data_IF_765550398669
#
_entry.id   IF_765550398669
#
_cell.length_a   1.000
_cell.length_b   1.000
_cell.length_c   1.000
_cell.angle_alpha   90.00
_cell.angle_beta   90.00
_cell.angle_gamma   90.00
#
_symmetry.space_group_name_H-M   'P 1'
#
loop_
_entity.id
_entity.type
_entity.pdbx_description
1 polymer ?
#
# COMPACT_ATOMS: atom_id res chain seq x y z
N UNK A 1 1.05 32.57 10.49
CA UNK A 1 1.75 31.60 9.58
C UNK A 1 0.51 30.98 9.39
N UNK A 2 0.15 30.21 8.46
CA UNK A 2 -0.79 29.30 7.91
C UNK A 2 -0.81 28.16 9.13
N UNK A 3 -1.82 27.95 9.93
CA UNK A 3 -1.37 26.33 10.53
C UNK A 3 -1.23 25.81 9.65
N UNK A 4 -0.17 25.03 9.67
CA UNK A 4 -0.01 23.85 9.35
C UNK A 4 -1.17 22.47 9.39
N UNK A 5 -1.85 21.86 8.59
CA UNK A 5 -2.65 20.63 9.18
C UNK A 5 -1.48 19.62 9.71
N UNK A 6 -1.84 19.24 10.88
CA UNK A 6 -1.53 17.37 11.03
C UNK A 6 -1.74 16.23 10.72
N UNK A 7 -1.18 15.83 9.82
CA UNK A 7 -1.24 13.84 9.74
C UNK A 7 -0.25 13.41 10.58
N UNK A 8 -1.24 12.16 10.91
CA UNK A 8 -0.71 11.28 11.41
C UNK A 8 -0.49 10.05 10.75
N UNK A 9 0.13 9.24 10.52
CA UNK A 9 -0.14 7.86 9.14
C UNK A 9 0.43 6.87 9.99
N UNK A 10 -0.73 5.73 9.84
CA UNK A 10 -0.07 4.28 10.15
C UNK A 10 0.03 3.23 9.41
N UNK A 11 0.41 2.54 9.51
CA UNK A 11 -0.06 1.24 8.71
C UNK A 11 1.59 0.80 7.49
N UNK A 12 1.26 -0.05 6.69
CA UNK A 12 2.43 -0.30 5.76
C UNK A 12 2.99 0.96 4.60
N UNK A 13 1.67 1.69 4.42
CA UNK A 13 2.19 2.76 3.49
C UNK A 13 3.25 4.09 4.56
N UNK A 14 2.95 3.97 5.77
CA UNK A 14 3.29 5.10 6.71
C UNK A 14 4.86 5.59 6.15
N UNK A 15 5.57 5.29 6.02
CA UNK A 15 6.95 5.89 5.50
C UNK A 15 6.54 6.97 4.08
N UNK A 16 6.20 6.09 3.05
CA UNK A 16 5.92 6.71 1.80
C UNK A 16 4.73 7.97 2.29
N UNK A 17 3.71 7.91 2.72
CA UNK A 17 3.08 8.80 2.63
C UNK A 17 3.45 9.91 3.90
N UNK A 18 4.04 9.32 4.55
CA UNK A 18 4.62 10.80 5.38
C UNK A 18 5.40 11.26 4.94
N UNK A 19 6.41 10.55 4.45
CA UNK A 19 7.26 11.97 2.82
C UNK A 19 6.48 12.33 2.34
N UNK A 20 5.45 11.72 1.32
CA UNK A 20 4.97 12.48 0.51
C UNK A 20 4.09 13.63 1.07
N UNK A 21 3.25 13.54 2.34
CA UNK A 21 2.54 14.72 3.14
C UNK A 21 3.83 15.76 3.68
N UNK A 22 5.13 15.54 3.99
CA UNK A 22 6.12 16.25 4.61
C UNK A 22 6.38 17.35 3.72
N UNK A 23 6.60 16.90 2.34
CA UNK A 23 6.85 17.40 1.16
C UNK A 23 6.03 18.09 0.88
N UNK A 24 4.66 17.84 1.17
CA UNK A 24 3.50 18.89 0.81
C UNK A 24 3.29 19.84 1.03
N UNK A 25 4.50 20.13 2.79
CA UNK A 25 4.16 20.87 3.98
C UNK A 25 3.08 20.53 4.73
N UNK A 26 3.04 19.86 4.87
CA UNK A 26 2.12 18.85 6.16
C UNK A 26 3.36 18.58 7.72
N UNK A 27 2.29 18.87 8.51
CA UNK A 27 2.93 18.71 10.00
C UNK A 27 3.29 17.02 10.76
N UNK A 28 3.70 16.27 10.60
CA UNK A 28 3.94 14.51 10.79
C UNK A 28 3.73 14.71 12.33
N UNK A 29 2.91 14.62 12.62
CA UNK A 29 2.25 14.18 14.27
C UNK A 29 1.75 12.90 14.80
N UNK A 30 2.41 12.74 16.14
CA UNK A 30 2.71 11.45 16.30
C UNK A 30 3.67 10.62 15.43
N UNK A 31 4.92 10.81 14.79
CA UNK A 31 5.32 9.62 14.46
C UNK A 31 6.08 8.66 15.35
N UNK A 32 5.92 7.55 14.34
CA UNK A 32 7.01 6.27 15.47
C UNK A 32 8.45 6.59 15.26
N UNK A 33 9.09 6.20 16.25
CA UNK A 33 10.22 6.10 16.14
C UNK A 33 10.96 5.99 15.03
N UNK A 34 10.77 4.98 14.14
CA UNK A 34 11.39 4.72 12.75
C UNK A 34 11.01 5.69 11.83
N UNK A 35 9.49 6.54 12.04
CA UNK A 35 9.00 7.30 10.80
C UNK A 35 9.86 9.22 11.38
N UNK A 36 10.02 9.07 12.58
CA UNK A 36 11.41 10.27 12.79
C UNK A 36 12.65 10.02 12.74
N UNK A 37 13.18 8.92 12.70
CA UNK A 37 14.57 8.55 12.31
C UNK A 37 14.48 8.82 10.62
N UNK A 38 13.50 7.93 9.89
CA UNK A 38 13.80 8.38 8.58
C UNK A 38 13.48 9.56 7.81
N UNK A 39 12.88 10.30 8.73
CA UNK A 39 12.46 11.98 7.63
C UNK A 39 12.55 13.05 8.55
N UNK A 40 13.85 12.81 9.63
CA UNK A 40 14.21 13.64 10.40
C UNK A 40 12.94 14.52 11.18
N UNK A 41 11.79 14.45 11.40
CA UNK A 41 10.93 15.04 12.05
C UNK A 41 10.88 14.41 13.82
N UNK A 42 10.41 15.77 14.72
CA UNK A 42 10.54 15.06 15.83
C UNK A 42 9.13 15.02 15.84
N UNK A 43 8.50 14.41 17.40
CA UNK A 43 7.55 13.77 18.07
C UNK A 43 6.55 14.85 18.75
N UNK A 44 5.36 15.51 18.11
CA UNK A 44 4.75 16.33 17.94
C UNK A 44 3.26 15.68 18.61
N UNK A 45 3.00 15.81 19.87
CA UNK A 45 2.01 15.19 20.42
C UNK A 45 0.81 15.99 20.61
N UNK A 46 -0.17 16.18 19.16
CA UNK A 46 -1.14 16.39 19.09
C UNK A 46 -2.19 15.85 18.41
N UNK A 47 -3.40 16.51 18.49
CA UNK A 47 -4.23 15.67 17.85
C UNK A 47 -4.44 15.94 16.42
N UNK A 48 -4.08 14.84 15.46
CA UNK A 48 -4.08 15.11 13.75
C UNK A 48 -5.39 15.82 13.55
N UNK A 49 -5.05 16.74 12.60
CA UNK A 49 -6.67 16.75 11.42
C UNK A 49 -6.69 16.28 10.35
N UNK A 50 -5.74 14.73 10.09
CA UNK A 50 -6.09 13.93 9.01
C UNK A 50 -5.22 12.63 9.90
N UNK A 51 -6.07 11.88 9.56
CA UNK A 51 -5.38 9.93 9.81
C UNK A 51 -5.26 9.53 8.55
N UNK A 52 -3.93 9.08 8.40
CA UNK A 52 -4.50 7.62 7.33
C UNK A 52 -4.00 6.24 7.79
N UNK A 53 -4.31 5.48 7.58
CA UNK A 53 -4.15 3.93 8.04
C UNK A 53 -5.32 3.40 6.87
N UNK A 54 -4.06 1.50 6.75
CA UNK A 54 -5.06 1.08 6.72
C UNK A 54 -5.80 0.45 7.18
N UNK A 55 -7.13 -0.27 6.38
CA UNK A 55 -8.26 -0.79 7.83
C UNK A 55 -7.97 -2.46 6.97
N UNK A 56 -7.48 -3.24 7.64
CA UNK A 56 -7.86 -4.71 7.56
C UNK A 56 -7.44 -5.24 6.13
N UNK A 57 -8.10 -4.68 4.74
CA UNK A 57 -7.62 -4.79 3.59
C UNK A 57 -6.14 -3.93 3.36
N UNK A 58 -5.66 -4.45 3.43
CA UNK A 58 -3.82 -3.99 3.38
C UNK A 58 -3.18 -3.45 1.70
N UNK A 59 -4.35 -3.10 0.92
CA UNK A 59 -4.22 -2.32 -0.17
C UNK A 59 -4.95 -1.24 -0.45
N UNK A 60 -5.64 -0.54 0.51
CA UNK A 60 -6.34 0.75 0.45
C UNK A 60 -5.91 1.47 2.18
N UNK A 61 -6.07 2.32 1.87
CA UNK A 61 -5.88 3.98 3.08
C UNK A 61 -7.03 4.02 3.25
N UNK A 62 -7.67 4.56 4.32
CA UNK A 62 -8.23 5.60 5.29
C UNK A 62 -8.42 6.81 5.60
N UNK A 63 -8.28 8.12 4.86
CA UNK A 63 -8.47 9.84 5.20
C UNK A 63 -9.57 9.98 6.07
N UNK A 64 -9.63 9.92 7.56
CA UNK A 64 -10.30 10.40 8.23
C UNK A 64 -9.67 11.64 8.91
N UNK A 65 -10.64 12.42 9.58
CA UNK A 65 -10.16 13.65 9.85
C UNK A 65 -11.76 14.51 9.43
N UNK A 66 -11.35 15.95 10.00
CA UNK A 66 -12.33 17.33 9.49
C UNK A 66 -12.41 17.39 7.93
N UNK A 67 -13.47 18.04 7.35
CA UNK A 67 -13.90 18.15 6.34
C UNK A 67 -12.52 18.91 5.63
N UNK A 68 -11.51 19.97 6.04
CA UNK A 68 -10.81 20.32 5.42
C UNK A 68 -9.62 19.63 5.10
N UNK A 69 -9.36 19.00 6.27
CA UNK A 69 -8.72 18.10 6.47
C UNK A 69 -7.97 17.19 5.67
N UNK A 70 -9.51 16.06 5.68
CA UNK A 70 -9.71 15.32 4.30
C UNK A 70 -9.48 15.73 3.06
N UNK A 71 -10.03 16.67 2.95
CA UNK A 71 -10.18 17.50 1.23
C UNK A 71 -8.59 17.64 1.24
N UNK A 72 -8.04 18.06 1.56
CA UNK A 72 -6.53 18.35 1.96
C UNK A 72 -5.67 17.09 1.30
N UNK A 73 -5.78 16.21 1.77
CA UNK A 73 -5.29 14.63 2.00
C UNK A 73 -5.63 14.57 0.96
N UNK A 74 -6.98 14.56 0.76
CA UNK A 74 -7.30 14.03 -1.05
C UNK A 74 -6.59 14.47 -2.11
N UNK A 75 -6.47 15.75 -2.14
CA UNK A 75 -6.02 17.06 -2.97
C UNK A 75 -4.15 16.06 -3.29
N UNK A 76 -3.74 16.41 -2.16
CA UNK A 76 -2.36 15.63 -2.19
C UNK A 76 -2.06 14.34 -3.10
N UNK A 77 -2.37 13.50 -2.52
CA UNK A 77 -3.05 12.17 -3.08
C UNK A 77 -3.40 12.22 -4.60
N UNK A 78 -4.46 12.71 -4.93
CA UNK A 78 -4.35 13.13 -6.41
C UNK A 78 -3.75 13.89 -7.16
N UNK A 79 -3.43 14.65 -6.78
CA UNK A 79 -2.13 15.64 -7.30
C UNK A 79 -0.93 14.06 -7.85
N UNK A 80 -0.50 13.62 -6.84
CA UNK A 80 1.07 12.87 -6.62
C UNK A 80 0.93 11.50 -6.91
N UNK A 81 -0.19 11.06 -7.12
CA UNK A 81 -0.75 9.45 -7.49
C UNK A 81 -2.02 9.67 -8.04
N UNK A 82 -2.25 9.62 -9.13
CA UNK A 82 -2.60 10.08 -10.55
C UNK A 82 -3.48 8.98 -10.72
N UNK A 83 -3.56 7.78 -10.85
CA UNK A 83 -4.27 6.46 -10.62
C UNK A 83 -4.61 5.97 -9.50
N UNK A 84 -4.53 6.84 -8.51
CA UNK A 84 -5.21 6.39 -7.24
C UNK A 84 -6.81 6.21 -7.24
N UNK A 85 -7.71 5.25 -7.03
CA UNK A 85 -8.80 5.40 -6.72
C UNK A 85 -9.15 5.68 -5.66
N UNK A 86 -10.33 6.77 -5.66
CA UNK A 86 -11.01 6.89 -4.33
C UNK A 86 -12.61 7.04 -4.11
N UNK A 87 -12.71 6.58 -2.58
CA UNK A 87 -14.27 6.31 -2.82
C UNK A 87 -14.45 6.86 -1.39
N UNK A 88 -15.28 8.12 -2.32
CA UNK A 88 -15.85 8.77 -1.05
C UNK A 88 -16.79 8.23 0.24
N UNK A 89 -16.97 7.82 1.35
CA UNK A 89 -17.87 7.43 1.99
C UNK A 89 -18.62 7.93 2.68
N UNK A 90 -18.09 9.39 3.29
CA UNK A 90 -18.40 10.27 3.98
C UNK A 90 -17.95 11.57 3.85
N UNK A 91 -18.24 12.97 4.48
CA UNK A 91 -17.65 14.27 4.18
C UNK A 91 -16.51 14.02 5.40
N UNK A 92 -16.19 13.06 6.06
CA UNK A 92 -14.99 12.82 6.58
C UNK A 92 -14.37 12.18 6.10
N UNK A 93 -14.63 10.95 5.46
CA UNK A 93 -14.18 9.76 5.63
C UNK A 93 -13.94 9.28 4.00
N UNK A 94 -12.66 9.23 3.67
CA UNK A 94 -12.24 8.87 1.97
C UNK A 94 -11.52 7.63 2.05
N UNK A 95 -12.18 6.18 1.58
CA UNK A 95 -11.13 5.23 1.41
C UNK A 95 -10.26 5.56 -0.22
N UNK A 96 -8.80 4.86 0.14
CA UNK A 96 -8.08 5.41 -1.34
C UNK A 96 -7.07 3.85 -1.55
N UNK A 97 -7.61 3.09 -3.22
CA UNK A 97 -6.91 2.52 -3.15
C UNK A 97 -5.40 2.78 -4.15
N UNK A 98 -4.58 1.81 -4.13
CA UNK A 98 -3.06 2.05 -4.59
C UNK A 98 -2.97 1.09 -5.97
N UNK A 99 -2.99 0.81 -6.94
CA UNK A 99 -3.08 0.18 -7.86
C UNK A 99 -1.47 0.04 -8.57
N UNK A 100 -1.13 -1.35 -8.89
CA UNK A 100 0.71 -1.67 -8.41
C UNK A 100 1.04 -0.45 -9.04
N UNK A 101 1.15 0.41 -10.20
CA UNK A 101 1.86 1.62 -10.27
C UNK A 101 1.89 2.93 -9.49
N UNK A 102 0.86 2.43 -8.65
CA UNK A 102 0.80 3.91 -7.52
C UNK A 102 1.43 3.08 -6.30
N UNK A 103 1.37 1.66 -5.90
CA UNK A 103 2.02 1.06 -4.87
C UNK A 103 3.41 1.25 -5.38
N UNK A 104 4.12 0.91 -6.52
CA UNK A 104 5.44 1.24 -6.83
C UNK A 104 6.20 3.11 -7.15
N UNK A 105 5.20 3.80 -6.96
CA UNK A 105 5.37 5.39 -7.11
C UNK A 105 5.67 5.73 -5.42
N UNK A 106 5.03 4.77 -4.47
CA UNK A 106 5.07 5.19 -3.23
C UNK A 106 5.89 4.19 -2.41
N UNK A 107 6.66 3.06 -3.12
CA UNK A 107 8.12 2.75 -3.27
C UNK A 107 8.91 3.35 -3.70
N UNK A 108 8.66 4.35 -4.37
CA UNK A 108 10.19 5.01 -4.87
C UNK A 108 10.21 6.23 -3.89
N UNK A 109 8.94 6.76 -3.29
CA UNK A 109 9.04 7.80 -2.31
C UNK A 109 9.95 7.42 -0.94
N UNK A 110 9.16 6.19 -0.15
CA UNK A 110 10.09 5.08 0.58
C UNK A 110 11.31 5.17 0.36
N UNK A 111 11.94 4.76 -0.95
CA UNK A 111 13.33 4.67 -1.15
C UNK A 111 14.25 5.89 -0.77
N UNK A 112 13.54 7.06 -0.90
CA UNK A 112 14.82 8.43 -0.77
C UNK A 112 14.76 8.52 0.43
N UNK A 113 14.13 7.53 1.95
CA UNK A 113 14.23 7.65 3.07
C UNK A 113 15.24 6.84 3.59
N UNK A 114 14.53 5.30 3.68
CA UNK A 114 14.86 4.19 3.61
C UNK A 114 15.40 3.19 2.82
N UNK A 115 16.46 2.29 3.19
CA UNK A 115 16.92 0.66 2.27
C UNK A 115 15.99 0.59 2.05
N UNK A 116 15.28 0.24 0.80
CA UNK A 116 14.08 -0.68 0.81
C UNK A 116 13.82 -1.60 -0.47
N UNK A 117 13.48 -3.10 -0.77
CA UNK A 117 12.71 -3.67 -1.95
C UNK A 117 12.44 -3.35 -2.63
N UNK A 118 11.96 -3.08 -3.95
CA UNK A 118 10.97 -2.70 -5.10
C UNK A 118 9.96 -3.74 -4.82
N UNK A 119 9.02 -2.99 -4.79
CA UNK A 119 7.75 -3.85 -4.36
C UNK A 119 7.28 -4.20 -3.38
N UNK A 120 8.73 -3.51 -2.48
CA UNK A 120 7.88 -3.63 -1.04
C UNK A 120 6.16 -3.40 -0.84
N UNK A 121 5.60 -2.25 -1.22
CA UNK A 121 4.07 -2.79 -1.09
C UNK A 121 3.27 -3.51 -1.58
N UNK A 122 3.95 -3.78 -2.71
CA UNK A 122 3.19 -5.32 -3.07
C UNK A 122 3.48 -6.55 -2.50
N UNK A 123 4.80 -6.65 -2.01
CA UNK A 123 4.91 -7.96 -1.28
C UNK A 123 4.34 -7.67 0.19
N UNK A 124 4.07 -6.50 0.93
CA UNK A 124 3.94 -6.37 2.50
C UNK A 124 2.50 -6.58 2.13
N UNK A 125 1.52 -6.60 1.19
CA UNK A 125 -0.19 -7.11 1.05
C UNK A 125 -0.34 -9.14 1.08
N UNK A 126 0.72 -9.15 0.89
CA UNK A 126 0.91 -11.33 0.78
C UNK A 126 0.85 -11.87 2.14
N UNK A 127 0.60 -13.08 1.80
CA UNK A 127 0.84 -13.95 3.15
C UNK A 127 2.14 -14.07 4.19
N UNK A 128 1.88 -14.55 5.35
CA UNK A 128 3.12 -14.30 6.04
C UNK A 128 4.46 -14.71 6.14
N UNK A 129 4.50 -15.32 5.63
CA UNK A 129 6.11 -15.64 4.71
C UNK A 129 6.83 -15.20 3.71
N UNK A 130 5.83 -14.26 2.81
CA UNK A 130 6.47 -13.38 2.17
C UNK A 130 7.04 -12.21 2.76
N UNK A 131 5.58 -11.91 3.64
CA UNK A 131 6.25 -10.38 4.76
C UNK A 131 7.29 -10.78 5.09
N UNK A 132 7.17 -11.98 5.84
CA UNK A 132 8.43 -12.53 6.94
C UNK A 132 10.11 -12.26 6.18
N UNK A 133 9.99 -12.71 4.66
CA UNK A 133 11.01 -12.76 4.16
C UNK A 133 11.31 -11.34 3.52
N UNK A 134 10.09 -10.66 3.26
CA UNK A 134 10.62 -9.17 2.95
C UNK A 134 11.68 -8.62 4.17
N UNK A 135 10.62 -8.68 5.46
CA UNK A 135 11.27 -7.92 6.54
C UNK A 135 12.73 -8.19 6.78
N UNK A 136 13.00 -9.37 6.61
CA UNK A 136 14.72 -9.65 6.64
C UNK A 136 15.05 -9.49 5.60
N UNK A 137 14.94 -8.97 4.41
CA UNK A 137 15.68 -8.92 3.14
C UNK A 137 15.80 -7.38 3.64
N UNK A 138 15.04 -6.33 3.78
CA UNK A 138 15.01 -5.24 4.08
C UNK A 138 16.08 -5.08 5.60
N UNK A 139 16.17 -5.75 6.36
CA UNK A 139 16.99 -5.81 7.14
C UNK A 139 18.23 -5.37 6.83
N UNK A 140 18.40 -6.88 6.19
CA UNK A 140 19.64 -7.01 5.20
C UNK A 140 20.82 -6.15 4.68
N UNK A 141 19.74 -5.02 3.66
CA UNK A 141 19.85 -4.32 2.99
C UNK A 141 20.75 -3.15 3.85
N UNK A 142 19.80 -2.63 5.07
CA UNK A 142 19.94 -1.57 6.14
C UNK A 142 21.69 -1.97 6.47
N UNK A 143 21.97 -3.24 6.69
CA UNK A 143 23.51 -3.86 7.51
C UNK A 143 24.15 -3.65 6.24
N UNK A 144 23.76 -3.31 5.12
CA UNK A 144 24.89 -2.92 4.01
C UNK A 144 25.18 -3.85 3.46
N UNK A 145 24.45 -4.93 3.31
CA UNK A 145 24.92 -6.50 2.38
C UNK A 145 24.21 -6.37 0.46
N UNK A 146 25.07 -7.01 -0.06
CA UNK A 146 25.25 -6.55 -1.64
C UNK A 146 23.45 -6.67 -1.87
N UNK A 147 23.04 -5.70 -2.20
CA UNK A 147 21.70 -5.63 -2.98
C UNK A 147 21.40 -7.06 -4.27
N UNK A 148 22.10 -7.34 -4.53
CA UNK A 148 21.85 -8.38 -5.51
C UNK A 148 21.75 -9.53 -5.13
N UNK A 149 22.75 -9.59 -4.19
CA UNK A 149 22.66 -11.15 -3.48
C UNK A 149 21.24 -11.16 -2.41
N UNK A 150 21.07 -10.24 -2.03
CA UNK A 150 19.63 -10.22 -1.23
C UNK A 150 18.09 -10.09 -2.04
N UNK A 151 18.29 -9.71 -2.85
CA UNK A 151 17.38 -9.75 -4.25
C UNK A 151 17.29 -11.33 -4.97
N UNK A 152 18.23 -12.29 -5.52
CA UNK A 152 18.04 -13.41 -5.57
C UNK A 152 17.64 -14.44 -4.49
N UNK A 153 18.12 -14.17 -3.27
CA UNK A 153 17.72 -15.05 -1.80
C UNK A 153 16.44 -14.93 -1.67
N UNK A 154 16.13 -13.24 -1.54
CA UNK A 154 14.60 -13.22 -1.38
C UNK A 154 13.57 -13.99 -2.23
N UNK A 155 13.95 -13.60 -3.93
CA UNK A 155 12.88 -14.06 -4.89
C UNK A 155 12.84 -15.87 -4.71
N UNK A 156 14.33 -16.25 -4.30
CA UNK A 156 14.11 -17.69 -3.92
C UNK A 156 13.74 -18.35 -2.78
N UNK A 157 13.62 -17.69 -1.96
CA UNK A 157 12.44 -17.77 -0.71
C UNK A 157 11.26 -17.68 -0.58
N UNK A 158 10.89 -16.82 -1.74
CA UNK A 158 9.67 -16.21 -1.83
C UNK A 158 8.28 -17.22 -3.35
N UNK A 159 9.33 -17.18 -4.22
CA UNK A 159 8.82 -18.41 -5.05
C UNK A 159 7.55 -19.50 -4.53
N UNK A 160 7.96 -20.45 -3.91
CA UNK A 160 7.24 -21.42 -3.10
C UNK A 160 5.81 -20.69 -3.07
N UNK A 161 5.60 -19.47 -2.49
CA UNK A 161 4.41 -19.11 -2.07
C UNK A 161 3.69 -18.55 -3.17
N UNK A 162 3.73 -17.96 -4.24
CA UNK A 162 3.47 -16.94 -5.33
C UNK A 162 2.64 -18.24 -6.18
N UNK A 163 1.38 -17.82 -6.69
CA UNK A 163 0.94 -18.38 -7.48
C UNK A 163 1.76 -18.88 -9.04
N UNK A 164 1.55 -20.25 -9.32
CA UNK A 164 2.22 -20.59 -10.36
C UNK A 164 0.99 -21.57 -10.87
N UNK A 165 1.66 -22.10 -12.83
CA UNK A 165 0.36 -22.61 -13.27
C UNK A 165 -0.64 -23.70 -12.92
N UNK A 166 -1.60 -24.19 -12.94
CA UNK A 166 -2.70 -24.68 -12.16
C UNK A 166 -2.78 -24.24 -10.79
N UNK A 167 -2.93 -23.29 -10.15
CA UNK A 167 -3.00 -22.47 -8.90
C UNK A 167 -4.22 -22.00 -9.12
N UNK A 168 -5.34 -22.61 -7.81
CA UNK A 168 -6.84 -22.16 -7.70
C UNK A 168 -6.23 -21.08 -6.71
N UNK A 169 -7.34 -19.71 -7.75
CA UNK A 169 -6.90 -18.31 -7.03
C UNK A 169 -8.66 -17.77 -7.05
N UNK A 170 -9.10 -17.16 -6.25
CA UNK A 170 -10.00 -16.04 -6.03
C UNK A 170 -10.31 -15.09 -7.02
N UNK A 171 -11.09 -14.84 -7.45
CA UNK A 171 -11.80 -13.93 -8.35
C UNK A 171 -13.17 -12.99 -7.57
N UNK A 172 -12.91 -11.54 -7.19
CA UNK A 172 -13.32 -10.76 -6.94
C UNK A 172 -13.62 -9.58 -7.88
N UNK A 173 -14.53 -9.12 -7.88
CA UNK A 173 -14.74 -7.89 -8.87
C UNK A 173 -14.97 -7.09 -8.05
N UNK A 174 -14.67 -5.79 -7.78
CA UNK A 174 -14.69 -4.54 -6.90
C UNK A 174 -15.76 -3.87 -8.28
N UNK A 175 -16.55 -3.14 -7.49
CA UNK A 175 -17.32 -2.30 -7.93
C UNK A 175 -17.10 -0.92 -8.20
N UNK A 176 -17.22 0.42 -8.47
CA UNK A 176 -16.97 1.72 -8.63
C UNK A 176 -17.59 2.24 -7.06
N UNK A 177 -18.19 1.45 -6.58
CA UNK A 177 -18.95 2.49 -5.29
C UNK A 177 -18.21 1.31 -4.30
N UNK A 178 -16.95 0.60 -4.54
CA UNK A 178 -16.18 -0.80 -3.21
C UNK A 178 -16.90 -1.78 -3.17
N UNK A 179 -17.90 -2.07 -3.94
CA UNK A 179 -18.92 -3.17 -3.00
C UNK A 179 -18.35 -4.43 -4.26
N UNK A 180 -17.75 -5.17 -3.34
CA UNK A 180 -16.96 -6.72 -3.54
C UNK A 180 -18.16 -8.24 -4.05
N UNK A 181 -18.07 -8.31 -5.56
CA UNK A 181 -18.45 -9.23 -5.77
C UNK A 181 -17.50 -10.32 -5.89
N UNK A 182 -18.20 -11.70 -5.05
CA UNK A 182 -17.27 -12.83 -5.01
C UNK A 182 -17.57 -13.59 -6.82
N UNK A 183 -16.77 -13.54 -7.38
CA UNK A 183 -17.07 -14.37 -8.79
C UNK A 183 -16.36 -15.53 -8.88
N UNK A 184 -16.59 -16.76 -7.64
CA UNK A 184 -15.73 -17.84 -7.43
C UNK A 184 -14.23 -18.07 -7.54
N UNK A 185 -13.97 -19.07 -7.63
CA UNK A 185 -13.12 -19.49 -7.90
C UNK A 185 -12.56 -19.86 -9.31
N UNK A 186 -10.83 -19.78 -10.21
CA UNK A 186 -10.45 -20.11 -11.25
C UNK A 186 -9.33 -20.60 -10.84
N UNK A 187 -8.76 -21.39 -11.93
CA UNK A 187 -7.38 -22.35 -11.97
C UNK A 187 -6.52 -21.47 -13.03
N UNK A 188 -5.44 -21.26 -12.51
CA UNK A 188 -4.53 -20.21 -13.95
C UNK A 188 -4.11 -21.61 -14.70
N UNK A 189 -4.42 -21.47 -15.87
CA UNK A 189 -4.00 -21.55 -17.19
C UNK A 189 -2.31 -21.46 -17.74
N UNK A 190 -1.89 -20.45 -17.93
CA UNK A 190 -0.98 -19.47 -18.10
C UNK A 190 -0.69 -18.20 -17.59
N UNK A 191 0.37 -18.19 -17.15
CA UNK A 191 0.36 -16.64 -17.13
C UNK A 191 1.89 -16.00 -17.90
N UNK A 192 1.78 -15.40 -18.34
CA UNK A 192 3.03 -14.58 -18.58
C UNK A 192 3.47 -12.80 -18.06
N UNK A 193 4.31 -12.43 -18.32
CA UNK A 193 4.45 -10.88 -17.84
C UNK A 193 3.15 -9.96 -18.08
N UNK A 194 2.98 -10.08 -19.56
CA UNK A 194 1.70 -9.52 -19.19
C UNK A 194 -0.05 -9.69 -19.52
N UNK A 195 -0.11 -11.48 -19.81
CA UNK A 195 -1.21 -12.19 -19.76
C UNK A 195 -1.43 -12.83 -18.52
N UNK A 196 -2.89 -12.92 -17.93
CA UNK A 196 -3.12 -14.18 -16.97
C UNK A 196 -4.46 -14.55 -17.83
N UNK A 197 -4.07 -16.03 -18.20
CA UNK A 197 -5.26 -16.94 -18.33
C UNK A 197 -5.77 -17.74 -17.59
N UNK A 198 -7.23 -17.46 -17.21
CA UNK A 198 -7.64 -18.30 -16.07
C UNK A 198 -8.90 -19.31 -16.29
N UNK A 199 -9.08 -20.39 -16.27
CA UNK A 199 -10.16 -20.97 -16.46
C UNK A 199 -11.14 -21.58 -14.96
N UNK A 200 -12.47 -20.70 -15.32
CA UNK A 200 -13.18 -21.05 -14.53
C UNK A 200 -14.75 -21.53 -14.75
N UNK A 201 -15.37 -22.53 -13.55
CA UNK A 201 -16.81 -23.16 -14.20
C UNK A 201 -17.65 -21.99 -13.64
N UNK A 202 -18.86 -21.48 -14.79
CA UNK A 202 -19.56 -20.50 -14.48
C UNK A 202 -21.25 -21.36 -14.06
N UNK A 203 -21.91 -21.34 -13.41
CA UNK A 203 -23.31 -21.74 -12.75
C UNK A 203 -24.47 -20.40 -12.91
N UNK A 204 -25.33 -21.33 -13.70
CA UNK A 204 -26.35 -20.83 -14.30
C UNK A 204 -27.29 -19.66 -13.40
N UNK A 205 -26.72 -19.45 -12.27
CA UNK A 205 -28.22 -18.88 -11.21
C UNK A 205 -27.82 -17.48 -11.55
N UNK A 206 -26.79 -17.27 -11.61
CA UNK A 206 -26.49 -15.38 -11.41
C UNK A 206 -26.26 -15.28 -9.97
N UNK A 207 -26.08 -15.99 -8.81
CA UNK A 207 -25.41 -15.26 -7.71
C UNK A 207 -24.29 -15.39 -7.91
N UNK A 208 -23.81 -14.03 -7.23
CA UNK A 208 -22.39 -14.01 -6.86
C UNK A 208 -22.44 -13.22 -5.25
#
# INVERSE_FOLDING_TARGET
MSDKLGVKVRGVYSTALSKLFLDQGFLIVEPSLYIQERLGVEDIEVEPDLMIEDKQIKHTVFLTGNKEAVKAGRDVIFSSLEEAIFFEKTNYVIEVDFPLSMKRRLDALRRQVVPTLDGHHYYKVLGYDVKSALDMAENLLKEGKPRHEIVEKFRRTITPYLPFERSRVDISHVKLNGHVINLGTANIMTFNDDTLVFEREMKSDGVY
#
